data_IF_953302002172
#
_entry.id   IF_953302002172
#
_cell.length_a   1.000
_cell.length_b   1.000
_cell.length_c   1.000
_cell.angle_alpha   90.00
_cell.angle_beta   90.00
_cell.angle_gamma   90.00
#
_symmetry.space_group_name_H-M   'P 1'
#
loop_
_entity.id
_entity.type
_entity.pdbx_description
1 polymer ?
#
# COMPACT_ATOMS: atom_id res chain seq x y z
N UNK A 1 24.58 -21.02 1.80
CA UNK A 1 23.83 -19.98 2.88
C UNK A 1 22.20 -20.27 1.93
N UNK A 2 21.22 -21.12 2.86
CA UNK A 2 20.03 -21.11 1.98
C UNK A 2 18.98 -19.68 2.20
N UNK A 3 19.08 -19.44 0.79
CA UNK A 3 17.93 -18.00 1.49
C UNK A 3 16.94 -18.73 1.66
N UNK A 4 16.03 -18.95 3.16
CA UNK A 4 14.94 -19.13 3.36
C UNK A 4 13.97 -18.08 2.50
N UNK A 5 13.04 -18.24 1.91
CA UNK A 5 12.14 -17.96 0.88
C UNK A 5 10.97 -17.42 1.98
N UNK A 6 11.74 -16.09 2.10
CA UNK A 6 10.93 -15.14 3.01
C UNK A 6 9.47 -15.19 2.53
N UNK A 7 8.40 -15.90 4.31
CA UNK A 7 7.08 -15.95 3.43
C UNK A 7 6.42 -14.54 3.45
N UNK A 8 5.63 -14.17 2.57
CA UNK A 8 4.94 -13.23 2.19
C UNK A 8 4.34 -12.75 4.00
N UNK A 9 4.82 -11.37 4.44
CA UNK A 9 4.38 -10.98 5.29
C UNK A 9 3.06 -10.51 5.06
N UNK A 10 2.14 -11.31 6.40
CA UNK A 10 0.64 -11.23 6.68
C UNK A 10 0.25 -10.51 7.79
N UNK A 11 -0.50 -8.91 7.85
CA UNK A 11 -1.00 -8.88 9.14
C UNK A 11 -1.97 -8.10 8.98
N UNK A 12 -3.31 -8.65 9.75
CA UNK A 12 -4.66 -8.71 9.84
C UNK A 12 -4.70 -7.14 10.61
N UNK A 13 -3.50 -6.97 11.80
CA UNK A 13 -3.54 -5.69 12.57
C UNK A 13 -2.79 -4.28 11.71
N UNK A 14 -1.79 -4.91 10.21
CA UNK A 14 -0.61 -3.85 9.80
C UNK A 14 -2.57 -3.21 8.68
N UNK A 15 -3.05 -4.61 8.03
CA UNK A 15 -3.91 -3.84 7.19
C UNK A 15 -5.35 -3.09 8.07
N UNK A 16 -5.84 -3.26 9.04
CA UNK A 16 -6.81 -2.58 9.85
C UNK A 16 -5.89 -1.25 10.58
N UNK A 17 -4.78 -1.10 10.59
CA UNK A 17 -3.86 0.41 10.86
C UNK A 17 -4.24 1.04 9.79
N UNK A 18 -3.82 0.67 8.03
CA UNK A 18 -4.02 1.06 6.97
C UNK A 18 -5.70 2.04 6.82
N UNK A 19 -6.45 0.84 7.29
CA UNK A 19 -7.73 1.34 6.92
C UNK A 19 -8.06 2.69 7.82
N UNK A 20 -7.43 2.99 9.41
CA UNK A 20 -7.62 3.87 9.90
C UNK A 20 -7.83 5.16 9.30
N UNK A 21 -6.94 5.39 8.54
CA UNK A 21 -6.63 6.60 7.80
C UNK A 21 -7.68 6.97 6.93
N UNK A 22 -8.29 8.58 7.62
CA UNK A 22 -9.66 8.55 7.16
C UNK A 22 -9.38 8.97 5.54
N UNK A 23 -8.17 9.60 5.25
CA UNK A 23 -8.42 10.53 3.81
C UNK A 23 -7.11 9.19 2.92
N UNK A 24 -7.59 9.40 1.91
CA UNK A 24 -6.65 8.82 0.73
C UNK A 24 -5.28 9.82 0.59
N UNK A 25 -4.06 8.86 1.36
CA UNK A 25 -2.74 9.97 1.03
C UNK A 25 -1.99 10.65 -0.16
N UNK A 26 -2.57 10.51 -1.12
CA UNK A 26 -2.72 11.01 -2.37
C UNK A 26 -3.40 12.61 -2.45
N UNK A 27 -4.68 12.02 -2.61
CA UNK A 27 -5.61 12.95 -3.08
C UNK A 27 -6.29 13.75 -2.18
N UNK A 28 -6.48 13.00 -0.73
CA UNK A 28 -7.16 13.91 0.43
C UNK A 28 -8.89 13.28 0.57
N UNK A 29 -9.13 12.83 -0.45
CA UNK A 29 -10.32 12.39 -0.44
C UNK A 29 -10.56 11.44 0.88
N UNK A 30 -11.74 11.72 1.35
CA UNK A 30 -12.66 10.71 2.74
C UNK A 30 -12.80 9.52 1.83
N UNK A 31 -12.17 7.98 2.86
CA UNK A 31 -12.40 6.73 2.63
C UNK A 31 -11.50 6.32 2.00
N UNK A 32 -10.90 5.60 2.42
CA UNK A 32 -9.80 5.01 1.71
C UNK A 32 -9.44 3.12 1.97
N UNK A 33 -8.99 2.56 1.24
CA UNK A 33 -8.66 0.88 0.94
C UNK A 33 -7.57 0.72 1.01
N UNK A 34 -6.75 -0.70 1.92
CA UNK A 34 -5.90 -0.73 2.11
C UNK A 34 -5.06 -1.61 0.49
N UNK A 35 -4.80 -0.86 -0.67
CA UNK A 35 -4.13 -0.79 -1.52
C UNK A 35 -3.16 -1.52 -1.75
N UNK A 36 -2.66 -3.12 -2.26
CA UNK A 36 -1.49 -3.82 -2.24
C UNK A 36 -0.53 -3.40 -3.30
N UNK A 37 0.88 -3.41 -3.24
CA UNK A 37 1.75 -3.37 -4.61
C UNK A 37 1.29 -3.95 -5.34
N UNK A 38 1.21 -3.99 -6.70
CA UNK A 38 1.13 -4.19 -7.81
C UNK A 38 2.32 -4.95 -8.61
N UNK A 39 3.67 -5.41 -8.00
CA UNK A 39 4.57 -5.46 -8.52
C UNK A 39 5.04 -7.06 -8.05
N UNK A 40 6.37 -7.27 -8.76
CA UNK A 40 7.49 -8.38 -8.02
C UNK A 40 6.07 -9.68 -8.05
N UNK A 41 5.22 -10.05 -8.33
CA UNK A 41 4.24 -10.81 -8.15
C UNK A 41 3.83 -11.46 -9.04
N UNK A 42 3.30 -13.36 -8.61
CA UNK A 42 2.63 -14.12 -9.48
C UNK A 42 0.76 -13.35 -9.86
N UNK A 43 -0.17 -13.24 -10.64
CA UNK A 43 -1.39 -12.87 -10.60
C UNK A 43 -2.38 -13.38 -10.18
N UNK A 44 -3.20 -12.85 -9.49
CA UNK A 44 -3.69 -12.98 -8.28
C UNK A 44 -3.14 -13.27 -7.15
N UNK A 45 -1.93 -12.89 -6.64
CA UNK A 45 -0.88 -13.11 -5.40
C UNK A 45 -0.58 -11.80 -4.87
N UNK A 46 -0.74 -11.41 -3.62
CA UNK A 46 -0.76 -10.15 -3.28
C UNK A 46 0.92 -10.18 -2.45
N UNK A 47 1.95 -9.20 -2.31
CA UNK A 47 2.85 -8.66 -1.83
C UNK A 47 3.03 -8.37 -0.31
N UNK A 48 3.55 -8.43 0.28
CA UNK A 48 3.47 -8.18 1.89
C UNK A 48 2.75 -7.14 2.06
N UNK A 49 1.88 -7.04 3.29
CA UNK A 49 0.58 -6.71 4.05
C UNK A 49 1.87 -5.27 3.86
N UNK A 50 3.04 -5.34 4.90
CA UNK A 50 3.67 -3.62 4.82
C UNK A 50 3.81 -2.79 3.52
N UNK A 51 3.85 -3.61 1.97
CA UNK A 51 3.81 -2.67 1.61
C UNK A 51 2.29 -2.32 0.54
N UNK A 52 1.39 -1.73 1.72
CA UNK A 52 -0.08 -1.09 1.10
C UNK A 52 0.15 0.39 1.16
N UNK A 53 -1.12 0.67 0.78
CA UNK A 53 -1.00 2.58 0.94
C UNK A 53 -2.84 2.68 1.32
N UNK A 54 -2.63 3.73 2.03
CA UNK A 54 -4.25 4.08 1.98
C UNK A 54 -4.87 5.04 0.69
N UNK A 55 -5.64 4.52 0.02
CA UNK A 55 -6.14 5.20 -0.85
C UNK A 55 -7.59 4.90 -1.58
N UNK A 56 -8.33 6.09 -1.44
CA UNK A 56 -9.21 6.02 -2.07
C UNK A 56 -9.99 5.14 -3.60
N UNK A 57 -10.68 5.18 -3.90
CA UNK A 57 -11.11 3.75 -5.31
C UNK A 57 -10.91 4.65 -5.98
N UNK A 58 -10.92 5.88 -6.38
CA UNK A 58 -10.24 6.44 -7.63
C UNK A 58 -8.40 6.57 -7.85
N UNK A 59 -8.08 6.78 -6.60
CA UNK A 59 -6.39 6.60 -7.35
C UNK A 59 -6.19 5.05 -6.67
N UNK A 60 -6.88 4.48 -5.96
CA UNK A 60 -6.57 2.54 -6.00
C UNK A 60 -6.76 2.36 -7.37
N UNK A 61 -8.06 2.79 -8.48
CA UNK A 61 -8.14 2.01 -9.73
C UNK A 61 -7.06 2.55 -10.55
N UNK A 62 -6.68 3.91 -10.83
CA UNK A 62 -5.59 4.83 -11.40
C UNK A 62 -3.88 3.72 -11.41
N UNK A 63 -3.83 3.57 -9.73
CA UNK A 63 -2.29 3.14 -9.98
C UNK A 63 -2.78 1.45 -10.58
N UNK A 64 -3.93 0.76 -10.16
CA UNK A 64 -3.97 -0.63 -10.46
C UNK A 64 -4.30 -1.41 -11.97
N UNK A 65 -5.09 -0.31 -12.53
CA UNK A 65 -6.07 -0.46 -14.00
C UNK A 65 -5.93 0.72 -14.64
N UNK A 66 -5.31 1.71 -14.25
CA UNK A 66 -5.62 3.30 -15.33
C UNK A 66 -4.64 3.03 -16.34
N UNK A 67 -5.18 3.83 -17.66
CA UNK A 67 -4.43 3.69 -18.93
C UNK A 67 -3.63 5.63 -19.33
N UNK A 68 -3.80 6.30 -17.66
CA UNK A 68 -3.64 7.35 -18.04
C UNK A 68 -1.83 7.41 -17.90
N UNK A 69 -1.53 6.52 -17.18
CA UNK A 69 0.20 6.81 -16.70
C UNK A 69 0.75 5.12 -16.91
N UNK A 70 1.97 5.12 -17.51
CA UNK A 70 3.12 4.65 -18.09
C UNK A 70 3.02 3.42 -16.73
N UNK A 71 3.79 2.05 -16.97
CA UNK A 71 4.07 1.29 -16.20
C UNK A 71 4.84 2.05 -15.01
N UNK A 72 5.22 2.39 -14.88
CA UNK A 72 6.71 2.77 -14.23
C UNK A 72 6.32 4.65 -13.33
N UNK A 73 5.33 5.12 -14.03
CA UNK A 73 4.55 5.89 -13.58
C UNK A 73 3.56 5.25 -12.02
N UNK A 74 2.76 4.47 -12.59
CA UNK A 74 1.77 3.79 -11.46
C UNK A 74 2.86 2.67 -10.47
N UNK A 75 3.87 2.63 -10.63
CA UNK A 75 4.98 2.28 -9.52
C UNK A 75 5.48 2.93 -9.11
N UNK A 76 6.33 4.03 -9.38
CA UNK A 76 6.49 5.14 -8.85
C UNK A 76 5.64 6.17 -8.09
N UNK A 77 3.82 6.30 -8.23
CA UNK A 77 2.80 6.79 -7.26
C UNK A 77 2.42 5.59 -6.20
N UNK A 78 2.67 4.31 -6.60
CA UNK A 78 2.15 3.48 -5.49
C UNK A 78 3.48 4.02 -4.54
N UNK A 79 4.90 3.67 -4.79
CA UNK A 79 5.51 3.76 -3.47
C UNK A 79 6.09 4.91 -3.10
N UNK A 80 5.29 6.44 -3.49
CA UNK A 80 5.57 7.59 -3.11
C UNK A 80 3.92 7.48 -1.65
N UNK A 81 2.96 6.33 -2.53
CA UNK A 81 1.68 6.13 -2.06
C UNK A 81 2.01 5.54 -0.18
N UNK A 82 3.16 4.06 -0.51
CA UNK A 82 3.12 3.84 0.38
C UNK A 82 3.94 4.59 1.63
N UNK A 83 5.07 5.07 1.58
CA UNK A 83 6.01 6.12 1.92
C UNK A 83 5.07 7.12 2.46
N UNK A 84 3.86 7.58 2.18
CA UNK A 84 2.82 8.87 3.14
C UNK A 84 2.28 7.59 3.60
N UNK A 85 1.75 6.50 3.33
CA UNK A 85 0.93 5.70 4.27
C UNK A 85 2.35 5.75 5.96
N UNK A 86 2.92 4.70 5.81
CA UNK A 86 4.18 4.85 6.55
C UNK A 86 4.22 6.02 7.59
N UNK A 87 4.11 7.43 6.97
CA UNK A 87 4.34 8.56 7.44
C UNK A 87 3.23 8.57 8.45
N UNK A 88 2.33 8.67 7.72
CA UNK A 88 0.88 8.50 8.28
C UNK A 88 0.70 7.59 9.88
N UNK A 89 1.26 6.04 9.52
CA UNK A 89 1.27 5.55 10.56
C UNK A 89 1.94 5.15 11.77
N UNK A 90 3.02 6.11 11.25
CA UNK A 90 3.63 6.12 12.62
C UNK A 90 3.54 7.73 13.50
N UNK A 91 3.24 8.39 12.60
CA UNK A 91 2.51 9.48 13.32
C UNK A 91 1.13 9.77 14.36
N UNK A 92 0.63 8.47 13.92
CA UNK A 92 -0.61 8.47 14.28
C UNK A 92 -0.01 7.33 15.80
N UNK A 93 0.80 6.82 15.62
CA UNK A 93 1.48 5.53 16.60
C UNK A 93 0.25 4.45 16.18
N UNK A 94 -0.21 4.05 15.58
CA UNK A 94 -0.77 2.66 15.19
C UNK A 94 0.07 1.85 14.29
N UNK A 95 1.34 2.06 14.24
CA UNK A 95 2.44 1.56 13.65
C UNK A 95 3.83 1.98 14.43
N UNK A 96 4.56 1.16 15.37
CA UNK A 96 5.67 1.80 16.03
C UNK A 96 6.65 0.56 16.15
N UNK A 97 8.24 0.85 15.25
CA UNK A 97 9.08 0.42 15.30
C UNK A 97 9.56 -0.42 16.34
N UNK A 98 9.72 -1.63 16.75
CA UNK A 98 10.31 -2.42 17.99
C UNK A 98 11.95 -1.65 17.97
#
# INVERSE_FOLDING_TARGET
MEVSVKSIYRSAKWLAAVRQLDCCVLCRRWGVQAAHRNEDKGMGLKVDDSLTAALCVDCHHAIDNGSELTREERRALMDRAIVLTLRELTRRGLVVPK
#
